data_IF_750266714904
#
_entry.id   IF_750266714904
#
_cell.length_a   1.000
_cell.length_b   1.000
_cell.length_c   1.000
_cell.angle_alpha   90.00
_cell.angle_beta   90.00
_cell.angle_gamma   90.00
#
_symmetry.space_group_name_H-M   'P 1'
#
loop_
_entity.id
_entity.type
_entity.pdbx_description
1 polymer ?
#
# COMPACT_ATOMS: atom_id res chain seq x y z
N UNK A 1 60.94 38.91 39.99
CA UNK A 1 59.92 37.86 39.06
C UNK A 1 58.88 38.31 38.98
N UNK A 2 58.11 38.99 38.45
CA UNK A 2 56.97 39.45 37.88
C UNK A 2 56.45 39.70 36.88
N UNK A 3 56.77 38.43 35.59
CA UNK A 3 56.58 39.00 34.37
C UNK A 3 55.88 37.82 33.73
N UNK A 4 55.68 36.71 33.70
CA UNK A 4 54.89 35.85 32.99
C UNK A 4 53.57 35.42 33.59
N UNK A 5 52.64 35.94 34.34
CA UNK A 5 51.19 35.99 34.34
C UNK A 5 50.43 36.03 33.39
N UNK A 6 50.36 37.38 32.78
CA UNK A 6 49.84 37.86 31.49
C UNK A 6 49.99 37.67 30.54
N UNK A 7 51.34 36.85 30.37
CA UNK A 7 50.73 36.16 28.94
C UNK A 7 50.14 34.94 28.71
N UNK A 8 50.09 33.99 30.07
CA UNK A 8 50.35 32.95 30.05
C UNK A 8 48.26 32.84 29.72
N UNK A 9 47.54 34.49 29.99
CA UNK A 9 46.18 34.26 30.37
C UNK A 9 45.87 34.85 28.58
N UNK A 10 46.42 35.61 27.94
CA UNK A 10 46.32 35.71 26.64
C UNK A 10 46.24 34.82 25.78
N UNK A 11 47.37 34.27 25.90
CA UNK A 11 47.75 32.57 24.87
C UNK A 11 45.98 31.37 25.51
N UNK A 12 45.45 31.57 26.77
CA UNK A 12 44.68 30.97 27.20
C UNK A 12 43.42 31.41 26.45
N UNK A 13 42.82 32.76 26.50
CA UNK A 13 41.57 33.22 25.39
C UNK A 13 41.49 33.00 24.17
N UNK A 14 42.77 33.19 23.40
CA UNK A 14 42.72 33.06 22.00
C UNK A 14 42.62 31.45 22.16
N UNK A 15 43.55 30.56 22.77
CA UNK A 15 42.80 28.98 22.60
C UNK A 15 41.09 28.43 22.96
N UNK A 16 40.65 29.35 23.99
CA UNK A 16 39.43 29.81 24.16
C UNK A 16 38.51 29.90 22.57
N UNK A 17 38.72 31.18 22.39
CA UNK A 17 38.31 31.46 20.94
C UNK A 17 38.57 30.96 19.54
N UNK A 18 39.71 30.14 19.62
CA UNK A 18 39.61 28.94 18.32
C UNK A 18 39.01 27.98 18.85
N UNK A 19 38.83 27.45 19.57
CA UNK A 19 37.97 26.29 20.36
C UNK A 19 36.64 26.73 19.97
N UNK A 20 35.80 27.68 20.13
CA UNK A 20 34.34 28.22 19.68
C UNK A 20 34.34 27.90 18.57
N UNK A 21 35.47 28.57 17.78
CA UNK A 21 35.27 29.10 16.14
C UNK A 21 35.04 27.67 15.80
N UNK A 22 36.08 26.38 16.03
CA UNK A 22 35.97 25.08 15.27
C UNK A 22 34.14 25.20 15.56
N UNK A 23 33.85 24.52 16.92
CA UNK A 23 32.92 24.31 17.66
C UNK A 23 31.76 24.38 16.87
N UNK A 24 31.69 25.75 16.17
CA UNK A 24 30.98 26.10 15.12
C UNK A 24 30.74 25.92 13.93
N UNK A 25 31.73 26.04 13.18
CA UNK A 25 32.35 25.39 12.27
C UNK A 25 31.60 23.71 11.64
N UNK A 26 32.33 23.18 13.18
CA UNK A 26 31.60 21.47 12.91
C UNK A 26 29.90 21.52 12.86
N UNK A 27 29.62 22.18 13.74
CA UNK A 27 28.28 22.18 13.73
C UNK A 27 27.38 22.69 12.64
N UNK A 28 27.63 24.09 11.85
CA UNK A 28 27.13 24.20 10.78
C UNK A 28 27.37 22.95 9.55
N UNK A 29 28.54 22.24 9.83
CA UNK A 29 29.07 21.38 8.73
C UNK A 29 28.18 20.01 8.76
N UNK A 30 27.44 19.66 10.14
CA UNK A 30 26.82 18.76 10.80
C UNK A 30 25.50 19.22 10.06
N UNK A 31 25.22 20.57 10.33
CA UNK A 31 23.51 20.70 10.03
C UNK A 31 23.47 20.99 8.42
N UNK A 32 24.72 21.26 7.86
CA UNK A 32 24.33 21.38 6.27
C UNK A 32 24.17 19.76 5.45
N UNK A 33 24.96 18.52 5.99
CA UNK A 33 24.61 17.34 5.75
C UNK A 33 23.06 17.10 6.43
N UNK A 34 22.82 17.61 7.54
CA UNK A 34 21.10 16.60 7.82
C UNK A 34 19.76 17.76 7.84
N UNK A 35 20.42 18.97 7.16
CA UNK A 35 18.94 19.71 6.68
C UNK A 35 18.74 19.52 5.91
N UNK A 36 19.45 19.14 4.81
CA UNK A 36 18.75 18.50 3.25
C UNK A 36 17.88 17.39 3.30
N UNK A 37 18.13 16.39 4.26
CA UNK A 37 17.66 15.30 4.43
C UNK A 37 16.34 15.54 4.72
N UNK A 38 16.27 16.00 6.27
CA UNK A 38 15.25 16.92 7.08
C UNK A 38 14.14 17.92 6.37
N UNK A 39 14.84 18.45 5.88
CA UNK A 39 13.96 19.53 4.84
C UNK A 39 12.99 18.24 3.75
N UNK A 40 13.73 17.02 2.74
CA UNK A 40 12.90 16.49 2.15
C UNK A 40 12.29 15.68 3.13
N UNK A 41 12.59 14.93 3.94
CA UNK A 41 11.52 14.26 5.12
C UNK A 41 10.10 15.68 5.49
N UNK A 42 10.56 16.44 5.54
CA UNK A 42 9.55 17.70 5.77
C UNK A 42 8.91 18.36 4.17
N UNK A 43 9.64 18.22 3.43
CA UNK A 43 8.90 18.13 1.90
C UNK A 43 7.66 17.35 1.60
N UNK A 44 8.01 15.79 2.29
CA UNK A 44 6.50 15.00 2.71
C UNK A 44 5.92 15.79 3.63
N UNK A 45 5.75 16.63 4.26
CA UNK A 45 4.86 17.46 4.74
C UNK A 45 3.43 17.44 3.88
N UNK A 46 2.74 16.79 4.31
CA UNK A 46 1.11 16.74 4.24
C UNK A 46 0.70 18.02 3.04
N UNK A 47 0.66 17.90 1.94
CA UNK A 47 -0.30 18.65 0.99
C UNK A 47 -1.63 18.54 1.41
N UNK A 48 -2.00 19.27 1.47
CA UNK A 48 -3.69 18.95 1.97
C UNK A 48 -4.51 19.58 0.39
N UNK A 49 -4.84 18.49 -0.27
CA UNK A 49 -6.00 18.55 -1.22
C UNK A 49 -7.58 18.73 -0.70
N UNK A 50 -8.34 19.82 -1.82
CA UNK A 50 -9.62 19.59 -1.28
C UNK A 50 -10.26 18.86 -2.04
N UNK A 51 -11.20 18.63 -1.85
CA UNK A 51 -12.17 17.89 -2.75
C UNK A 51 -13.72 17.95 -2.34
N UNK A 52 -14.85 17.91 -3.27
CA UNK A 52 -16.24 18.29 -3.64
C UNK A 52 -16.90 17.05 -3.74
N UNK A 53 -17.32 16.52 -2.92
CA UNK A 53 -18.15 14.93 -2.97
C UNK A 53 -19.70 15.63 -3.89
N UNK A 54 -20.09 14.02 -4.44
CA UNK A 54 -21.34 14.40 -5.04
C UNK A 54 -22.09 12.98 -5.04
N UNK A 55 -22.87 12.79 -5.18
CA UNK A 55 -23.82 11.36 -5.22
C UNK A 55 -23.11 10.20 -5.75
N UNK A 56 -22.36 10.58 -7.17
CA UNK A 56 -21.69 9.07 -7.40
C UNK A 56 -19.92 9.26 -7.70
N UNK A 57 -19.32 10.45 -7.55
CA UNK A 57 -17.67 10.89 -7.60
C UNK A 57 -17.30 12.02 -6.53
N UNK A 58 -15.96 12.09 -6.70
CA UNK A 58 -15.55 12.98 -5.78
C UNK A 58 -14.87 13.98 -7.17
N UNK A 59 -14.72 15.16 -6.58
CA UNK A 59 -13.72 16.14 -7.57
C UNK A 59 -12.96 17.00 -7.22
N UNK A 60 -11.36 16.88 -7.81
CA UNK A 60 -10.84 17.64 -7.30
C UNK A 60 -10.69 19.51 -7.43
N UNK A 61 -9.76 20.14 -7.32
CA UNK A 61 -9.89 21.26 -7.47
C UNK A 61 -9.32 21.89 -9.10
N UNK A 62 -8.84 20.83 -9.43
CA UNK A 62 -8.70 20.84 -10.92
C UNK A 62 -10.36 20.96 -12.00
N UNK A 63 -10.95 19.87 -11.43
CA UNK A 63 -11.85 19.65 -12.08
C UNK A 63 -12.38 17.73 -12.50
N UNK A 64 -11.24 17.29 -11.83
CA UNK A 64 -11.02 15.80 -12.38
C UNK A 64 -11.78 15.28 -11.26
N UNK A 65 -12.49 13.94 -11.69
CA UNK A 65 -13.78 13.04 -11.72
C UNK A 65 -12.96 11.63 -10.86
N UNK A 66 -13.19 11.31 -9.74
CA UNK A 66 -12.32 10.22 -9.52
C UNK A 66 -13.86 9.21 -8.47
N UNK A 67 -13.64 8.07 -9.31
CA UNK A 67 -14.70 7.28 -8.84
C UNK A 67 -13.94 6.19 -7.82
N UNK A 68 -15.03 5.48 -6.74
CA UNK A 68 -14.91 4.53 -6.02
C UNK A 68 -14.42 3.23 -6.81
N UNK A 69 -12.89 2.84 -6.60
CA UNK A 69 -12.52 1.45 -7.10
C UNK A 69 -13.76 0.37 -6.59
N UNK A 70 -13.34 -0.39 -7.52
CA UNK A 70 -14.33 -2.31 -7.12
C UNK A 70 -13.70 -2.40 -5.81
N UNK A 71 -14.76 -2.73 -5.46
CA UNK A 71 -14.58 -3.49 -3.63
C UNK A 71 -13.40 -4.64 -3.27
N UNK A 72 -13.30 -5.01 -4.61
CA UNK A 72 -12.31 -6.41 -4.45
C UNK A 72 -10.91 -5.07 -4.19
N UNK A 73 -10.64 -4.35 -4.55
CA UNK A 73 -9.37 -3.59 -4.55
C UNK A 73 -9.36 -2.37 -3.07
N UNK A 74 -8.32 -2.82 -2.43
CA UNK A 74 -7.87 -2.25 -1.18
C UNK A 74 -6.29 -2.34 -1.37
N UNK A 75 -5.94 -0.54 -0.42
CA UNK A 75 -4.34 -0.72 -0.24
C UNK A 75 -3.77 -1.33 0.34
N UNK A 76 -2.72 -1.75 0.50
CA UNK A 76 -1.96 -2.31 1.07
C UNK A 76 -1.08 -1.67 2.35
N UNK A 77 -0.99 -0.49 2.32
CA UNK A 77 -0.63 0.83 3.55
C UNK A 77 -1.37 2.13 2.83
N UNK A 78 -1.61 2.82 4.04
CA UNK A 78 -2.00 4.09 4.09
C UNK A 78 -0.93 5.46 4.31
N UNK A 79 0.40 4.98 3.43
CA UNK A 79 1.33 6.02 4.17
C UNK A 79 1.94 7.05 2.83
N UNK A 80 1.61 8.40 3.18
CA UNK A 80 1.80 9.78 2.46
C UNK A 80 0.84 9.99 1.52
N UNK A 81 0.25 11.88 2.05
CA UNK A 81 -0.82 12.89 1.37
C UNK A 81 -2.05 12.61 1.98
N UNK A 82 -2.43 13.83 1.93
CA UNK A 82 -4.02 13.90 2.52
C UNK A 82 -5.15 15.10 1.73
N UNK A 83 -6.23 14.40 2.13
CA UNK A 83 -7.65 15.22 1.51
C UNK A 83 -8.13 15.62 2.49
N UNK A 84 -8.99 16.97 2.17
CA UNK A 84 -9.81 17.31 3.01
C UNK A 84 -11.12 17.00 2.06
N UNK A 85 -12.42 16.61 2.27
CA UNK A 85 -13.46 16.59 1.92
C UNK A 85 -14.59 17.71 2.66
N UNK A 86 -14.82 18.09 1.61
CA UNK A 86 -15.87 19.11 2.34
C UNK A 86 -16.74 19.37 3.89
N UNK A 87 -16.91 18.29 4.36
CA UNK A 87 -17.71 18.02 5.02
C UNK A 87 -16.41 17.79 6.13
N UNK A 88 -15.41 18.17 6.51
CA UNK A 88 -14.03 18.69 7.30
C UNK A 88 -13.35 17.06 7.54
N UNK A 89 -13.71 16.00 6.55
CA UNK A 89 -13.11 14.75 7.20
C UNK A 89 -11.91 14.45 6.01
N UNK A 90 -10.56 14.41 7.22
CA UNK A 90 -9.34 14.57 6.85
C UNK A 90 -8.73 12.67 6.10
N UNK A 91 -8.66 12.65 4.98
CA UNK A 91 -8.34 11.44 4.12
C UNK A 91 -7.34 10.61 3.71
N UNK A 92 -6.65 9.87 3.73
CA UNK A 92 -5.41 9.56 3.15
C UNK A 92 -5.11 9.80 1.36
N UNK A 93 -4.55 10.14 0.62
CA UNK A 93 -4.71 10.09 -0.19
C UNK A 93 -2.86 9.93 -1.14
N UNK A 94 -3.06 8.60 -1.89
CA UNK A 94 -2.21 8.34 -3.08
C UNK A 94 -0.86 8.17 -3.26
N UNK A 95 -0.81 7.45 -4.29
CA UNK A 95 0.69 6.77 -5.06
C UNK A 95 0.34 7.24 -6.45
N UNK A 96 1.21 8.10 -7.35
CA UNK A 96 1.42 7.91 -8.64
C UNK A 96 1.99 6.63 -9.24
N UNK A 97 1.09 6.11 -10.05
CA UNK A 97 1.49 4.69 -10.72
C UNK A 97 2.66 5.12 -11.66
N UNK A 98 4.30 5.55 -11.11
CA UNK A 98 5.02 6.23 -12.54
C UNK A 98 5.30 5.85 -14.11
N UNK A 99 4.99 4.42 -14.08
CA UNK A 99 4.63 3.45 -15.23
C UNK A 99 4.12 3.81 -16.68
N UNK A 100 2.42 4.20 -16.06
CA UNK A 100 1.51 4.17 -16.41
C UNK A 100 0.58 5.33 -16.45
N UNK A 101 0.96 6.15 -15.72
CA UNK A 101 0.11 7.80 -15.22
C UNK A 101 -1.12 7.33 -14.86
N UNK A 102 -1.42 6.55 -14.46
CA UNK A 102 -2.97 6.18 -13.57
C UNK A 102 -2.86 6.41 -12.30
N UNK A 103 -3.86 7.48 -12.21
CA UNK A 103 -3.77 8.04 -11.14
C UNK A 103 -4.76 7.60 -10.13
N UNK A 104 -4.25 7.05 -8.82
CA UNK A 104 -5.41 6.02 -8.34
C UNK A 104 -4.72 6.98 -6.35
N UNK A 105 -5.93 6.87 -5.78
CA UNK A 105 -6.25 7.53 -4.34
C UNK A 105 -6.76 6.67 -3.55
N UNK A 106 -6.14 7.09 -1.94
CA UNK A 106 -7.06 5.68 -0.90
C UNK A 106 -7.29 6.70 -0.01
N UNK A 107 -8.69 6.61 0.46
CA UNK A 107 -9.41 7.39 1.67
C UNK A 107 -9.71 6.64 2.42
N UNK A 108 -9.05 6.47 3.48
CA UNK A 108 -9.35 6.07 4.76
C UNK A 108 -10.63 7.30 5.86
N UNK A 109 -11.15 6.25 6.91
CA UNK A 109 -12.15 7.13 7.49
C UNK A 109 -11.72 6.90 9.04
N UNK A 110 -11.45 8.14 9.53
CA UNK A 110 -10.96 7.73 11.09
C UNK A 110 -11.87 6.74 11.91
N UNK A 111 -13.05 6.83 11.77
CA UNK A 111 -13.65 5.22 12.68
C UNK A 111 -13.98 4.02 12.39
N UNK A 112 -13.56 3.99 11.00
CA UNK A 112 -13.70 2.41 10.65
C UNK A 112 -13.00 2.01 9.14
N UNK A 113 -12.15 1.24 9.38
CA UNK A 113 -11.44 0.80 8.37
C UNK A 113 -10.35 0.93 7.33
N UNK A 114 -9.49 0.44 6.81
CA UNK A 114 -9.34 0.06 5.36
C UNK A 114 -9.84 1.12 4.52
N UNK A 115 -8.43 2.04 3.66
CA UNK A 115 -8.93 2.93 2.49
C UNK A 115 -9.17 2.38 1.27
N UNK A 116 -10.31 3.05 1.10
CA UNK A 116 -11.16 2.77 -0.35
C UNK A 116 -10.29 3.24 -1.27
N UNK A 117 -9.74 2.92 -2.69
CA UNK A 117 -9.08 3.28 -3.20
C UNK A 117 -10.33 4.16 -4.55
N UNK A 118 -9.62 4.90 -4.95
CA UNK A 118 -10.30 5.45 -5.97
C UNK A 118 -9.55 6.00 -7.06
N UNK A 119 -9.95 5.81 -8.58
CA UNK A 119 -9.26 6.09 -9.83
C UNK A 119 -10.28 7.29 -10.54
N UNK A 120 -9.32 7.88 -11.41
CA UNK A 120 -9.81 9.02 -12.27
C UNK A 120 -10.71 8.39 -12.98
N UNK A 121 -11.76 9.15 -13.64
CA UNK A 121 -12.74 8.63 -14.39
C UNK A 121 -12.09 7.85 -15.64
N UNK A 122 -11.18 8.45 -16.18
CA UNK A 122 -10.39 8.21 -17.71
C UNK A 122 -9.36 6.92 -17.62
N UNK A 123 -9.09 6.33 -15.90
CA UNK A 123 -8.02 5.59 -15.91
C UNK A 123 -9.03 4.11 -15.96
N UNK A 124 -8.31 2.76 -16.25
CA UNK A 124 -8.98 1.58 -16.40
C UNK A 124 -9.36 1.14 -15.11
N UNK A 125 -10.62 0.58 -15.04
CA UNK A 125 -11.18 -0.23 -13.93
C UNK A 125 -10.28 -1.47 -13.29
N UNK A 126 -9.91 -2.14 -12.39
CA UNK A 126 -8.73 -3.02 -11.95
C UNK A 126 -9.56 -3.98 -11.56
N UNK A 127 -9.85 -5.21 -12.46
CA UNK A 127 -10.55 -6.15 -12.61
C UNK A 127 -9.63 -7.45 -12.72
N UNK A 128 -9.32 -8.77 -11.77
CA UNK A 128 -9.06 -9.57 -11.49
C UNK A 128 -8.26 -9.86 -13.06
N UNK A 129 -9.05 -10.08 -14.27
CA UNK A 129 -8.58 -9.94 -15.65
C UNK A 129 -7.38 -9.12 -16.02
N UNK A 130 -7.18 -7.71 -15.37
CA UNK A 130 -6.18 -7.07 -15.67
C UNK A 130 -4.94 -7.18 -14.82
N UNK A 131 -5.31 -7.31 -13.62
CA UNK A 131 -4.43 -7.13 -12.08
C UNK A 131 -3.46 -7.72 -12.15
N UNK A 132 -3.00 -9.03 -12.84
CA UNK A 132 -1.82 -9.31 -13.16
C UNK A 132 -1.21 -9.93 -11.77
N UNK A 133 -2.18 -10.84 -10.85
CA UNK A 133 -1.63 -11.53 -9.47
C UNK A 133 -0.28 -12.51 -9.68
N UNK A 134 1.11 -11.70 -8.98
CA UNK A 134 2.19 -12.44 -9.06
C UNK A 134 2.47 -13.49 -7.33
N UNK A 135 1.68 -12.81 -6.42
CA UNK A 135 1.56 -13.63 -4.91
C UNK A 135 0.60 -13.27 -4.40
N UNK A 136 0.17 -13.69 -2.99
CA UNK A 136 -0.82 -13.71 -2.65
C UNK A 136 -0.66 -13.93 -0.96
N UNK A 137 -1.44 -12.80 -0.13
CA UNK A 137 -1.55 -13.28 1.41
C UNK A 137 -2.68 -13.60 1.62
N UNK A 138 -2.61 -14.42 2.55
CA UNK A 138 -3.96 -15.50 3.14
C UNK A 138 -4.14 -15.18 4.12
N UNK A 139 -5.20 -14.42 4.55
CA UNK A 139 -6.14 -13.76 6.02
C UNK A 139 -7.14 -14.63 6.65
N UNK A 140 -7.52 -14.85 7.49
CA UNK A 140 -8.54 -15.43 7.75
C UNK A 140 -9.68 -13.99 7.39
N UNK A 141 -11.33 -14.31 7.46
CA UNK A 141 -12.02 -13.49 6.83
C UNK A 141 -12.29 -12.34 7.44
N UNK A 142 -12.27 -12.58 8.93
CA UNK A 142 -12.22 -11.32 10.22
C UNK A 142 -11.27 -10.97 10.49
N UNK A 143 -9.66 -10.90 9.78
CA UNK A 143 -8.79 -10.60 10.28
C UNK A 143 -7.79 -10.11 8.93
N UNK A 144 -7.16 -9.06 8.91
CA UNK A 144 -6.13 -8.74 8.00
C UNK A 144 -4.40 -8.78 8.75
N UNK A 145 -4.80 -9.93 9.32
CA UNK A 145 -3.12 -10.55 9.52
C UNK A 145 -3.50 -11.92 8.72
N UNK A 146 -1.88 -11.99 8.03
CA UNK A 146 -2.06 -13.00 7.20
C UNK A 146 -1.17 -14.16 7.67
N UNK A 147 -1.93 -15.33 7.89
CA UNK A 147 -1.46 -16.62 8.21
C UNK A 147 -1.05 -17.77 7.36
N UNK A 148 -0.61 -17.25 6.43
CA UNK A 148 -0.50 -17.88 5.40
C UNK A 148 0.15 -17.27 3.74
N UNK A 149 0.62 -17.79 2.82
CA UNK A 149 1.59 -16.68 1.99
C UNK A 149 1.67 -18.04 0.75
N UNK A 150 1.15 -17.26 -0.30
CA UNK A 150 1.60 -17.99 -2.09
C UNK A 150 2.46 -16.81 -2.66
N UNK A 151 3.67 -17.78 -2.60
CA UNK A 151 5.24 -16.66 -2.44
C UNK A 151 5.21 -16.71 -4.46
N UNK A 152 5.64 -15.83 -4.66
CA UNK A 152 5.80 -14.80 -6.21
C UNK A 152 7.23 -16.20 -6.38
N UNK A 153 7.26 -16.56 -8.15
CA UNK A 153 7.97 -17.14 -8.23
C UNK A 153 9.40 -15.91 -8.27
N UNK A 154 10.77 -16.68 -8.69
CA UNK A 154 11.94 -15.87 -8.20
C UNK A 154 12.02 -14.86 -9.32
N UNK A 155 11.10 -15.24 -10.91
CA UNK A 155 11.62 -14.36 -11.81
C UNK A 155 10.83 -12.90 -11.21
N UNK A 156 10.22 -12.92 -10.60
CA UNK A 156 9.49 -11.71 -9.72
C UNK A 156 10.45 -11.46 -8.58
N UNK A 157 11.46 -11.64 -8.14
CA UNK A 157 12.07 -11.50 -7.18
C UNK A 157 13.87 -10.80 -7.17
N UNK A 158 13.79 -9.02 -6.95
CA UNK A 158 15.07 -8.71 -7.25
C UNK A 158 16.25 -9.29 -6.67
N UNK A 159 16.34 -10.27 -6.03
CA UNK A 159 17.20 -10.91 -5.49
C UNK A 159 17.58 -12.19 -5.50
N UNK A 160 16.45 -13.01 -5.94
CA UNK A 160 16.38 -14.39 -6.63
C UNK A 160 17.12 -15.50 -5.54
N UNK A 161 15.87 -16.11 -4.95
CA UNK A 161 16.14 -16.87 -3.40
C UNK A 161 14.91 -17.66 -2.62
N UNK A 162 13.79 -17.77 -3.73
CA UNK A 162 13.10 -18.42 -2.80
C UNK A 162 12.79 -20.15 -3.44
N UNK A 163 13.09 -21.35 -3.24
CA UNK A 163 12.87 -22.21 -2.98
C UNK A 163 11.76 -22.53 -3.03
N UNK A 164 10.52 -21.91 -2.56
CA UNK A 164 9.03 -21.77 -2.42
C UNK A 164 8.70 -21.10 -3.80
N UNK A 165 8.00 -21.69 -4.49
CA UNK A 165 7.22 -21.06 -5.51
C UNK A 165 5.73 -21.52 -5.68
N UNK A 166 4.62 -20.60 -5.68
CA UNK A 166 3.80 -20.91 -5.79
C UNK A 166 2.71 -20.35 -7.01
N UNK A 167 3.62 -19.95 -7.65
CA UNK A 167 2.91 -19.85 -9.30
C UNK A 167 1.87 -20.23 -10.04
N UNK A 168 1.94 -21.51 -9.63
CA UNK A 168 1.30 -22.12 -9.81
C UNK A 168 -0.89 -22.28 -9.76
N UNK A 169 -0.15 -22.21 -8.09
CA UNK A 169 -1.62 -21.58 -7.31
C UNK A 169 -2.24 -20.54 -7.69
N UNK A 170 -1.11 -18.95 -7.81
CA UNK A 170 -1.79 -17.78 -8.18
C UNK A 170 -2.26 -18.22 -9.84
N UNK A 171 -1.85 -18.88 -10.51
CA UNK A 171 -2.64 -19.01 -11.97
C UNK A 171 -3.75 -20.13 -11.70
N UNK A 172 -4.33 -20.75 -11.01
CA UNK A 172 -5.33 -22.09 -10.75
C UNK A 172 -6.15 -20.18 -10.31
N UNK A 173 -5.94 -19.80 -9.31
CA UNK A 173 -7.30 -18.46 -8.92
C UNK A 173 -7.51 -17.23 -9.81
N UNK A 174 -6.58 -17.33 -10.38
CA UNK A 174 -6.44 -16.51 -11.95
C UNK A 174 -7.79 -16.97 -13.12
N UNK A 175 -7.46 -17.85 -13.37
CA UNK A 175 -7.87 -18.83 -14.53
C UNK A 175 -9.23 -19.46 -14.21
N UNK A 176 -9.50 -19.57 -12.69
CA UNK A 176 -10.42 -19.60 -12.26
C UNK A 176 -11.66 -18.80 -12.50
N UNK A 177 -11.23 -17.51 -12.06
CA UNK A 177 -11.92 -16.40 -11.55
C UNK A 177 -12.55 -15.92 -13.21
N UNK A 178 -11.26 -16.07 -14.07
CA UNK A 178 -11.48 -15.31 -15.49
C UNK A 178 -12.20 -16.09 -16.51
N UNK A 179 -11.72 -17.50 -16.46
CA UNK A 179 -12.48 -18.29 -17.38
C UNK A 179 -13.66 -19.08 -17.10
N UNK A 180 -13.39 -19.84 -15.31
CA UNK A 180 -14.40 -20.42 -14.86
C UNK A 180 -15.85 -19.79 -14.70
N UNK A 181 -16.76 -21.25 -14.90
CA UNK A 181 -18.00 -20.77 -14.85
C UNK A 181 -18.51 -20.88 -13.38
N UNK A 182 -19.72 -19.44 -14.00
CA UNK A 182 -20.21 -19.41 -12.41
C UNK A 182 -21.38 -20.11 -11.53
N UNK A 183 -21.08 -19.91 -10.73
CA UNK A 183 -22.11 -20.77 -10.24
C UNK A 183 -22.79 -20.08 -9.08
N UNK A 184 -23.65 -20.31 -8.01
CA UNK A 184 -24.84 -19.69 -7.22
C UNK A 184 -23.51 -19.51 -6.03
N UNK A 185 -23.58 -18.74 -5.27
CA UNK A 185 -22.61 -18.35 -4.56
C UNK A 185 -23.49 -19.12 -3.10
N UNK A 186 -22.71 -19.79 -2.09
CA UNK A 186 -22.88 -20.84 -0.91
C UNK A 186 -23.87 -20.33 -0.09
N UNK A 187 -25.16 -20.59 0.03
CA UNK A 187 -26.19 -19.89 0.92
C UNK A 187 -25.41 -20.24 2.24
N UNK A 188 -24.85 -21.31 2.55
CA UNK A 188 -23.98 -21.48 3.84
C UNK A 188 -22.95 -21.91 3.79
N UNK A 189 -21.94 -21.19 4.87
CA UNK A 189 -20.44 -20.90 4.98
C UNK A 189 -19.94 -21.64 6.05
N UNK A 190 -19.15 -22.79 6.11
CA UNK A 190 -18.60 -23.47 7.22
C UNK A 190 -16.96 -22.75 7.48
N UNK A 191 -16.48 -22.10 6.51
CA UNK A 191 -14.96 -21.34 6.50
C UNK A 191 -15.23 -20.41 5.24
N UNK A 192 -13.95 -19.30 5.89
CA UNK A 192 -14.19 -18.80 4.92
C UNK A 192 -12.32 -17.79 4.70
N UNK A 193 -11.54 -17.84 3.92
CA UNK A 193 -10.19 -16.91 4.02
C UNK A 193 -10.35 -16.04 2.96
N UNK A 194 -9.54 -14.65 3.24
CA UNK A 194 -9.54 -13.68 2.50
C UNK A 194 -7.93 -14.13 1.60
N UNK A 195 -7.95 -14.11 0.51
CA UNK A 195 -6.60 -14.23 -0.49
C UNK A 195 -6.87 -12.61 -0.86
N UNK A 196 -5.67 -12.11 -0.64
CA UNK A 196 -5.11 -10.50 -1.13
C UNK A 196 -3.98 -10.69 -2.15
N UNK A 197 -4.42 -10.76 -3.37
CA UNK A 197 -3.27 -10.84 -4.35
C UNK A 197 -2.48 -9.54 -4.50
N UNK A 198 -1.23 -9.98 -4.99
CA UNK A 198 -0.43 -9.13 -5.10
C UNK A 198 0.17 -8.78 -7.04
N UNK A 199 0.48 -7.46 -6.90
CA UNK A 199 0.76 -7.17 -8.16
C UNK A 199 1.77 -6.60 -9.10
N UNK A 200 2.69 -6.98 -9.55
CA UNK A 200 4.06 -5.39 -9.85
C UNK A 200 3.48 -4.49 -10.87
N UNK A 201 2.21 -4.77 -11.65
CA UNK A 201 1.20 -3.55 -12.01
C UNK A 201 0.74 -2.89 -11.49
N UNK A 202 0.22 -3.29 -10.18
CA UNK A 202 -0.51 -2.26 -9.41
C UNK A 202 0.24 -2.19 -8.00
N UNK A 203 1.68 -2.44 -7.42
CA UNK A 203 1.96 -1.72 -6.98
C UNK A 203 1.54 -1.13 -5.57
N UNK A 204 1.32 -1.77 -4.37
CA UNK A 204 0.82 -0.91 -3.24
C UNK A 204 -0.84 -1.12 -3.16
N UNK A 205 -1.43 -1.94 -4.21
CA UNK A 205 -2.68 -2.42 -3.67
C UNK A 205 -2.78 -4.14 -3.31
N UNK A 206 -4.00 -4.81 -2.97
CA UNK A 206 -4.08 -6.05 -2.99
C UNK A 206 -5.66 -6.24 -3.88
N UNK A 207 -5.39 -6.95 -4.65
CA UNK A 207 -6.88 -7.55 -5.21
C UNK A 207 -7.30 -8.48 -4.17
N UNK A 208 -8.69 -8.86 -3.66
CA UNK A 208 -8.99 -9.46 -2.54
C UNK A 208 -9.91 -10.20 -3.02
N UNK A 209 -10.10 -11.48 -3.38
CA UNK A 209 -10.67 -12.69 -3.63
C UNK A 209 -11.06 -13.42 -2.41
N UNK A 210 -12.42 -13.92 -2.07
CA UNK A 210 -12.67 -14.67 -1.13
C UNK A 210 -12.48 -16.20 -1.37
N UNK A 211 -12.23 -16.86 -0.47
CA UNK A 211 -11.90 -18.61 -0.36
C UNK A 211 -13.03 -18.96 0.43
N UNK A 212 -14.30 -20.09 -0.16
CA UNK A 212 -15.06 -20.08 1.02
C UNK A 212 -15.38 -21.46 0.84
N UNK A 213 -15.79 -22.37 1.76
CA UNK A 213 -15.97 -23.76 2.27
C UNK A 213 -17.62 -23.70 2.37
N UNK A 214 -18.37 -24.78 1.67
CA UNK A 214 -19.61 -24.64 2.38
C UNK A 214 -19.80 -26.06 3.12
N UNK A 215 -21.05 -26.37 4.04
CA UNK A 215 -21.09 -27.07 5.02
C UNK A 215 -20.93 -28.56 4.38
N UNK A 216 -20.99 -28.41 2.80
CA UNK A 216 -21.06 -30.48 2.28
C UNK A 216 -19.16 -30.16 1.86
N UNK A 217 -18.39 -29.35 2.12
CA UNK A 217 -16.81 -29.72 1.99
C UNK A 217 -16.73 -29.08 0.53
N UNK A 218 -17.84 -28.39 -0.21
CA UNK A 218 -17.24 -27.76 -1.88
C UNK A 218 -16.80 -26.46 -1.88
N UNK A 219 -15.69 -26.33 -2.00
CA UNK A 219 -15.13 -24.63 -2.12
C UNK A 219 -15.02 -24.05 -3.08
N UNK A 220 -14.66 -22.78 -2.93
CA UNK A 220 -15.41 -22.03 -3.72
C UNK A 220 -14.13 -20.92 -4.22
N UNK A 221 -14.27 -19.50 -5.37
CA UNK A 221 -13.45 -18.88 -5.41
C UNK A 221 -14.71 -17.67 -5.40
N UNK A 222 -14.97 -16.74 -4.79
CA UNK A 222 -15.56 -15.47 -5.28
C UNK A 222 -14.89 -14.26 -5.26
N UNK A 223 -15.06 -13.83 -6.77
CA UNK A 223 -14.71 -11.93 -6.50
C UNK A 223 -15.46 -10.89 -5.80
N UNK A 224 -14.66 -10.34 -5.08
CA UNK A 224 -16.09 -9.72 -4.06
C UNK A 224 -16.19 -8.61 -5.02
N UNK A 225 -15.95 -7.73 -5.67
CA UNK A 225 -15.90 -6.87 -6.07
C UNK A 225 -17.43 -7.34 -7.30
N UNK A 226 -17.34 -8.14 -8.51
CA UNK A 226 -18.10 -8.44 -9.27
C UNK A 226 -19.67 -9.27 -8.71
N UNK A 227 -19.24 -10.02 -7.52
CA UNK A 227 -19.57 -11.39 -6.37
C UNK A 227 -19.87 -12.45 -7.34
N UNK A 228 -18.92 -12.59 -8.66
CA UNK A 228 -18.69 -13.44 -9.29
C UNK A 228 -18.47 -15.00 -8.36
N UNK A 229 -18.76 -15.72 -8.79
CA UNK A 229 -18.47 -16.82 -8.01
C UNK A 229 -18.15 -18.29 -8.92
N UNK A 230 -17.41 -19.07 -8.29
CA UNK A 230 -16.92 -20.46 -9.34
C UNK A 230 -16.20 -21.44 -8.24
N UNK A 231 -16.44 -22.92 -9.25
CA UNK A 231 -15.62 -23.51 -8.07
C UNK A 231 -14.24 -23.59 -7.80
N UNK A 232 -13.73 -23.81 -6.89
CA UNK A 232 -12.13 -23.84 -6.60
C UNK A 232 -11.69 -25.38 -7.52
N UNK A 233 -10.51 -24.73 -8.23
CA UNK A 233 -10.02 -25.94 -8.56
C UNK A 233 -9.09 -26.90 -7.66
N UNK A 234 -9.54 -28.19 -7.55
CA UNK A 234 -9.04 -29.06 -6.67
C UNK A 234 -7.65 -28.94 -5.96
N UNK A 235 -6.92 -28.70 -6.86
CA UNK A 235 -5.45 -28.61 -6.41
C UNK A 235 -5.13 -27.56 -5.32
N UNK A 236 -6.11 -26.33 -5.42
CA UNK A 236 -6.18 -25.42 -4.64
C UNK A 236 -6.70 -25.51 -3.52
N UNK A 237 -7.80 -26.51 -3.71
CA UNK A 237 -8.65 -26.88 -2.29
C UNK A 237 -7.99 -27.41 -1.36
N UNK A 238 -7.26 -28.78 -2.13
CA UNK A 238 -6.50 -28.63 -1.16
C UNK A 238 -4.84 -27.88 -0.48
N UNK A 239 -4.65 -27.24 -1.13
CA UNK A 239 -3.80 -26.11 -0.54
C UNK A 239 -3.91 -25.61 0.62
N UNK A 240 -5.52 -25.11 0.26
CA UNK A 240 -5.99 -24.48 1.41
C UNK A 240 -6.93 -24.90 2.43
N UNK A 241 -7.29 -26.28 2.24
CA UNK A 241 -7.21 -26.88 3.68
C UNK A 241 -6.68 -26.96 4.69
#
# INVERSE_FOLDING_TARGET
MKTNSKKSEKEKKEFIIALVIVGVLVLAFILSFFLPDLIKEWKYKLSLVSFTQTETHVTDENGNKYYVLNRSVEAISTDGVYGLLEDKEYRFIGFMHEKDQTPLYIVEHERDMKGMVLRLETAEEITISNFSPISADICFATSDYPYDYLVAADKYLENGGNNKNDEEYINLIFDALVDGKEVPSPMTQESASRIKLKSQKYPGLYYTVMFITDKNGISYLQDVGSGKCVLSPDKLTVRMS
#
